data_IF_354747024748
#
_entry.id   IF_354747024748
#
_cell.length_a   1.000
_cell.length_b   1.000
_cell.length_c   1.000
_cell.angle_alpha   90.00
_cell.angle_beta   90.00
_cell.angle_gamma   90.00
#
_symmetry.space_group_name_H-M   'P 1'
#
loop_
_entity.id
_entity.type
_entity.pdbx_description
1 polymer ?
#
# COMPACT_ATOMS: atom_id res chain seq x y z
N UNK A 1 -6.11 -9.83 -1.43
CA UNK A 1 -6.42 -8.90 -1.74
C UNK A 1 -4.70 -7.88 -1.09
N UNK A 2 -4.98 -6.80 -1.51
CA UNK A 2 -3.21 -5.70 -1.07
C UNK A 2 -4.25 -4.48 -1.16
N UNK A 3 -3.67 -3.36 -0.01
CA UNK A 3 -3.94 -2.21 -0.08
C UNK A 3 -5.35 -1.43 -0.32
N UNK A 4 -6.06 -1.91 1.10
CA UNK A 4 -7.29 -1.55 0.93
C UNK A 4 -7.85 0.11 0.95
N UNK A 5 -6.42 0.47 2.19
CA UNK A 5 -7.03 1.96 2.38
C UNK A 5 -8.13 2.17 2.72
N UNK A 6 -8.53 1.78 3.81
CA UNK A 6 -10.50 2.00 3.94
C UNK A 6 -10.22 3.38 4.26
N UNK A 7 -11.26 4.45 4.01
CA UNK A 7 -11.27 5.88 4.39
C UNK A 7 -12.58 6.40 4.16
N UNK A 8 -13.46 7.32 4.90
CA UNK A 8 -14.45 7.75 4.26
C UNK A 8 -14.70 8.92 3.60
N UNK A 9 -13.14 9.94 3.43
CA UNK A 9 -13.34 10.98 2.62
C UNK A 9 -12.69 10.27 1.30
N UNK A 10 -13.69 11.19 -0.10
CA UNK A 10 -13.33 10.88 -1.46
C UNK A 10 -12.03 11.10 -1.51
N UNK A 11 -11.52 10.00 -2.51
CA UNK A 11 -10.00 10.96 -3.39
C UNK A 11 -10.16 11.94 -4.23
N UNK A 12 -9.19 13.12 -3.98
CA UNK A 12 -9.43 14.69 -4.64
C UNK A 12 -10.00 14.66 -6.30
N UNK A 13 -9.45 13.46 -6.88
CA UNK A 13 -9.73 13.67 -8.08
C UNK A 13 -11.17 12.76 -8.80
N UNK A 14 -11.89 11.98 -7.32
CA UNK A 14 -12.96 11.19 -7.68
C UNK A 14 -14.67 12.13 -6.80
N UNK A 15 -15.71 11.85 -7.23
CA UNK A 15 -16.65 12.84 -6.68
C UNK A 15 -17.79 11.80 -6.47
N UNK A 16 -17.27 10.93 -5.71
CA UNK A 16 -18.56 10.31 -4.92
C UNK A 16 -18.29 10.62 -3.59
N UNK A 17 -20.24 10.79 -3.08
CA UNK A 17 -20.38 11.41 -1.92
C UNK A 17 -19.80 10.75 -0.81
N UNK A 18 -20.34 9.31 -0.76
CA UNK A 18 -19.89 8.48 0.01
C UNK A 18 -18.94 7.33 -0.21
N UNK A 19 -17.95 7.59 -0.39
CA UNK A 19 -16.72 6.66 -0.86
C UNK A 19 -16.56 5.37 -0.48
N UNK A 20 -16.77 5.24 1.78
CA UNK A 20 -16.63 4.06 1.93
C UNK A 20 -17.97 3.26 1.35
N UNK A 21 -19.13 3.63 1.41
CA UNK A 21 -20.54 2.97 0.80
C UNK A 21 -21.01 2.78 -0.31
N UNK A 22 -20.12 3.84 -1.32
CA UNK A 22 -20.57 3.93 -2.87
C UNK A 22 -19.55 2.23 -3.59
N UNK A 23 -18.34 2.54 -3.06
CA UNK A 23 -17.06 1.75 -3.68
C UNK A 23 -16.70 1.07 -2.41
N UNK A 24 -16.01 1.67 -1.64
CA UNK A 24 -15.03 -0.12 -0.39
C UNK A 24 -15.88 -0.96 -0.59
N UNK A 25 -17.16 -0.58 0.49
CA UNK A 25 -17.95 -2.09 1.11
C UNK A 25 -18.70 -2.80 0.04
N UNK A 26 -19.03 -2.38 -1.24
CA UNK A 26 -19.58 -3.53 -2.23
C UNK A 26 -18.66 -3.99 -2.70
N UNK A 27 -17.17 -3.79 -2.76
CA UNK A 27 -16.28 -4.50 -3.19
C UNK A 27 -15.78 -5.73 -2.55
N UNK A 28 -15.78 -5.14 -0.93
CA UNK A 28 -15.06 -5.95 0.24
C UNK A 28 -16.24 -7.07 0.23
N UNK A 29 -17.61 -6.06 0.40
CA UNK A 29 -18.71 -7.49 0.60
C UNK A 29 -18.49 -8.13 -0.57
N UNK A 30 -18.69 -8.06 -1.60
CA UNK A 30 -18.27 -9.28 -2.46
C UNK A 30 -17.77 -10.30 -2.24
N UNK A 31 -16.46 -10.13 -1.71
CA UNK A 31 -15.28 -11.43 -0.98
C UNK A 31 -16.23 -11.74 -0.09
N UNK A 32 -16.34 -11.10 0.91
CA UNK A 32 -16.88 -11.77 2.45
C UNK A 32 -17.95 -12.66 2.15
N UNK A 33 -19.02 -12.81 1.10
CA UNK A 33 -20.56 -12.58 0.38
C UNK A 33 -19.86 -14.55 -0.03
N UNK A 34 -18.47 -14.40 -0.22
CA UNK A 34 -18.04 -16.23 -0.61
C UNK A 34 -18.03 -17.24 0.31
N UNK A 35 -18.07 -16.10 1.28
CA UNK A 35 -17.66 -17.06 2.88
C UNK A 35 -15.76 -18.14 2.98
N UNK A 36 -15.67 -17.27 1.78
CA UNK A 36 -14.01 -17.62 1.95
C UNK A 36 -12.77 -17.13 2.62
N UNK A 37 -11.92 -17.23 3.77
CA UNK A 37 -11.43 -16.47 4.25
C UNK A 37 -10.60 -15.20 3.53
N UNK A 38 -11.12 -14.01 3.68
CA UNK A 38 -10.15 -12.86 3.15
C UNK A 38 -9.08 -12.08 3.69
N UNK A 39 -7.71 -12.15 2.86
CA UNK A 39 -6.09 -11.75 3.46
C UNK A 39 -5.95 -10.39 2.88
N UNK A 40 -5.28 -9.66 3.65
CA UNK A 40 -4.69 -8.37 3.02
C UNK A 40 -3.60 -8.20 3.39
N UNK A 41 -2.80 -8.05 1.90
CA UNK A 41 -1.34 -8.05 2.49
C UNK A 41 -0.73 -6.21 2.47
N UNK A 42 -1.67 -5.83 4.08
CA UNK A 42 -1.48 -4.79 4.50
C UNK A 42 -2.26 -3.58 3.56
N UNK A 43 -1.64 -2.83 4.66
CA UNK A 43 -2.58 -1.41 4.23
C UNK A 43 -4.09 -1.10 4.66
N UNK A 44 -4.54 -1.46 5.30
CA UNK A 44 -5.86 -1.84 5.68
C UNK A 44 -6.30 -0.57 5.71
N UNK A 45 -6.04 0.39 6.68
CA UNK A 45 -6.08 1.87 6.36
C UNK A 45 -5.49 2.82 5.88
N UNK A 46 -6.57 3.61 4.99
CA UNK A 46 -5.08 4.94 4.60
C UNK A 46 -4.56 5.85 5.38
N UNK A 47 -5.18 5.89 6.71
CA UNK A 47 -4.30 5.97 7.70
C UNK A 47 -4.68 5.62 9.17
N UNK A 48 -3.80 5.62 9.71
CA UNK A 48 -3.49 4.82 11.12
C UNK A 48 -4.34 5.28 12.06
N UNK A 49 -4.64 6.92 12.50
CA UNK A 49 -5.76 7.27 12.80
C UNK A 49 -6.48 8.02 12.64
N UNK A 50 -7.19 7.04 11.75
CA UNK A 50 -8.86 7.79 11.54
C UNK A 50 -9.68 6.73 11.94
N UNK A 51 -10.38 7.96 12.92
CA UNK A 51 -11.36 7.44 13.85
C UNK A 51 -12.65 7.20 12.73
N UNK A 52 -13.30 7.92 11.60
CA UNK A 52 -14.07 7.82 11.22
C UNK A 52 -13.94 6.06 10.03
N UNK A 53 -13.04 6.39 9.59
CA UNK A 53 -12.30 5.21 8.48
C UNK A 53 -12.34 3.67 9.48
N UNK A 54 -12.21 4.02 10.95
CA UNK A 54 -12.28 3.02 12.04
C UNK A 54 -13.95 2.01 12.33
N UNK A 55 -14.21 3.17 12.80
CA UNK A 55 -15.66 2.93 12.90
C UNK A 55 -16.41 2.44 11.69
N UNK A 56 -16.31 2.85 10.53
CA UNK A 56 -17.05 2.72 9.60
C UNK A 56 -16.70 1.40 9.02
N UNK A 57 -15.12 0.81 9.16
CA UNK A 57 -14.79 -0.81 8.98
C UNK A 57 -15.09 -1.77 10.10
N UNK A 58 -14.88 -1.18 11.28
CA UNK A 58 -15.65 -1.89 12.61
C UNK A 58 -16.92 -2.04 12.33
N UNK A 59 -17.92 -1.44 11.85
CA UNK A 59 -19.20 -1.55 12.37
C UNK A 59 -19.30 -2.43 11.17
N UNK A 60 -18.71 -2.35 9.57
CA UNK A 60 -19.06 -3.02 8.36
C UNK A 60 -18.72 -4.49 8.41
N UNK A 61 -17.51 -4.98 9.25
CA UNK A 61 -17.20 -6.27 9.64
C UNK A 61 -17.98 -7.01 10.90
N UNK A 62 -18.15 -5.96 11.56
CA UNK A 62 -19.29 -6.48 13.11
C UNK A 62 -20.80 -6.89 12.55
N UNK A 63 -21.25 -5.90 11.73
CA UNK A 63 -22.65 -6.56 10.82
C UNK A 63 -22.81 -7.57 10.20
N UNK A 64 -21.36 -7.65 9.29
CA UNK A 64 -21.50 -9.30 8.47
C UNK A 64 -21.13 -10.31 9.33
N UNK A 65 -20.57 -10.37 10.53
CA UNK A 65 -19.84 -11.19 11.17
C UNK A 65 -18.39 -11.51 10.73
N UNK A 66 -17.79 -10.90 10.09
CA UNK A 66 -16.78 -11.34 9.30
C UNK A 66 -15.35 -10.91 10.01
N UNK A 67 -14.43 -11.59 10.11
CA UNK A 67 -13.20 -11.67 10.06
C UNK A 67 -12.04 -11.32 9.36
N UNK A 68 -11.10 -10.37 9.18
CA UNK A 68 -10.26 -10.40 8.17
C UNK A 68 -8.28 -11.06 8.59
N UNK A 69 -8.14 -11.64 8.16
CA UNK A 69 -6.48 -11.69 7.77
C UNK A 69 -5.77 -10.56 7.72
N UNK A 70 -4.74 -10.23 7.70
CA UNK A 70 -3.88 -9.20 7.86
C UNK A 70 -2.38 -8.78 8.15
N UNK A 71 -1.43 -8.81 7.32
CA UNK A 71 -0.39 -8.21 7.42
C UNK A 71 -0.37 -6.61 7.92
N UNK A 72 0.72 -6.08 8.62
CA UNK A 72 0.59 -4.49 9.13
C UNK A 72 1.58 -4.14 7.52
N UNK A 73 0.96 -2.44 7.04
CA UNK A 73 1.41 -2.25 6.45
C UNK A 73 2.25 -0.67 6.63
N UNK A 74 2.80 0.02 6.11
CA UNK A 74 3.23 1.20 6.97
C UNK A 74 1.66 2.17 6.89
N UNK A 75 0.55 2.68 6.33
CA UNK A 75 -0.30 3.34 6.75
C UNK A 75 -1.25 2.67 7.69
N UNK A 76 -0.85 1.50 8.35
CA UNK A 76 -1.46 0.89 9.93
C UNK A 76 -0.52 1.34 10.10
N UNK A 77 0.35 2.34 10.85
CA UNK A 77 1.38 2.61 11.79
C UNK A 77 1.22 4.18 11.87
N UNK A 78 1.12 4.41 13.18
CA UNK A 78 1.61 6.19 13.60
C UNK A 78 3.16 5.76 13.32
N UNK A 79 3.23 7.46 12.31
CA UNK A 79 4.89 7.54 12.54
C UNK A 79 6.08 5.90 12.06
N UNK A 80 5.41 5.35 11.01
CA UNK A 80 6.35 4.36 10.89
C UNK A 80 6.56 3.15 12.13
N UNK A 81 6.12 3.59 13.03
CA UNK A 81 6.38 2.66 14.48
C UNK A 81 5.36 1.75 14.95
N UNK A 82 5.86 0.21 15.24
CA UNK A 82 4.75 -0.48 15.65
C UNK A 82 4.60 -0.11 17.20
N UNK A 83 5.93 0.58 18.07
CA UNK A 83 5.34 0.86 19.27
C UNK A 83 3.96 1.99 19.86
N UNK A 84 3.28 2.41 18.68
CA UNK A 84 1.87 3.15 18.91
C UNK A 84 0.97 2.50 18.70
N UNK A 85 0.31 2.26 19.66
CA UNK A 85 -0.91 1.03 20.13
C UNK A 85 -2.00 1.48 19.48
N UNK A 86 -1.96 3.22 19.25
CA UNK A 86 -3.38 3.96 19.35
C UNK A 86 -3.78 3.85 17.70
N UNK A 87 -4.03 2.89 17.17
CA UNK A 87 -4.12 2.43 15.34
C UNK A 87 -5.64 2.11 15.36
N UNK A 88 -5.76 2.23 14.06
CA UNK A 88 -7.53 1.70 13.74
C UNK A 88 -7.47 0.16 13.25
N UNK A 89 -5.57 -0.12 12.95
CA UNK A 89 -5.82 -1.46 12.79
C UNK A 89 -5.44 -2.68 14.26
N UNK A 90 -4.64 -1.99 15.06
CA UNK A 90 -4.92 -2.50 16.74
C UNK A 90 -5.95 -2.73 17.31
N UNK A 91 -7.09 -1.79 16.95
CA UNK A 91 -8.67 -1.45 17.69
C UNK A 91 -9.54 -3.08 16.91
N UNK A 92 -9.05 -2.99 15.87
CA UNK A 92 -9.71 -4.02 14.95
C UNK A 92 -8.95 -5.61 15.61
N UNK A 93 -7.94 -5.23 15.71
CA UNK A 93 -7.18 -6.97 16.50
C UNK A 93 -7.58 -6.69 17.66
N UNK A 94 -7.66 -6.06 18.69
CA UNK A 94 -8.34 -6.65 20.04
C UNK A 94 -9.58 -6.29 20.07
N UNK A 95 -10.77 -6.14 19.12
CA UNK A 95 -11.63 -6.08 18.93
C UNK A 95 -11.93 -7.66 18.28
N UNK A 96 -11.07 -8.58 17.97
CA UNK A 96 -11.06 -9.63 16.64
C UNK A 96 -12.06 -9.91 15.68
N UNK A 97 -11.58 -8.23 14.81
CA UNK A 97 -11.71 -8.04 13.88
C UNK A 97 -10.81 -8.37 12.37
N UNK A 98 -9.82 -8.24 12.93
CA UNK A 98 -8.51 -8.51 12.10
C UNK A 98 -8.27 -9.53 12.88
N UNK A 99 -7.34 -10.51 12.10
CA UNK A 99 -5.82 -11.49 12.71
C UNK A 99 -5.14 -10.98 12.29
N UNK A 100 -4.19 -10.65 12.98
CA UNK A 100 -2.61 -10.39 12.32
C UNK A 100 -1.61 -11.29 12.20
N UNK A 101 -1.21 -11.62 10.99
CA UNK A 101 -0.76 -12.51 10.43
C UNK A 101 1.19 -12.01 10.95
N UNK A 102 1.61 -13.08 11.23
CA UNK A 102 3.07 -12.66 11.46
C UNK A 102 3.74 -13.75 11.82
N UNK A 103 5.42 -14.20 12.34
CA UNK A 103 6.54 -14.69 11.73
C UNK A 103 5.83 -16.20 11.83
N UNK A 104 4.75 -16.72 12.98
CA UNK A 104 4.17 -18.28 12.62
C UNK A 104 3.44 -18.66 12.24
N UNK A 105 3.65 -19.90 11.63
CA UNK A 105 2.53 -20.53 10.25
C UNK A 105 0.73 -20.23 11.14
N UNK A 106 -0.19 -19.61 10.57
CA UNK A 106 -1.38 -19.75 11.06
C UNK A 106 -1.61 -20.79 9.74
N UNK A 107 -2.63 -22.01 10.06
CA UNK A 107 -3.20 -22.51 9.57
C UNK A 107 -4.72 -22.04 9.03
N UNK A 108 -4.74 -21.96 7.73
CA UNK A 108 -5.84 -20.71 7.42
C UNK A 108 -6.41 -21.99 6.19
N UNK A 109 -7.71 -22.56 5.96
CA UNK A 109 -8.49 -23.60 4.95
C UNK A 109 -7.43 -24.38 4.17
N UNK A 110 -6.40 -25.50 5.53
CA UNK A 110 -5.64 -26.34 5.65
C UNK A 110 -4.13 -25.95 5.14
N UNK A 111 -3.98 -24.41 4.78
CA UNK A 111 -2.93 -24.13 4.50
C UNK A 111 -1.89 -23.12 5.19
N UNK A 112 -0.18 -23.77 5.91
CA UNK A 112 0.14 -22.86 6.87
C UNK A 112 0.49 -21.27 6.06
N UNK A 113 -0.04 -20.13 6.67
CA UNK A 113 0.09 -18.97 6.39
C UNK A 113 1.02 -18.00 7.26
N UNK A 114 1.98 -17.56 6.52
CA UNK A 114 3.15 -16.71 7.42
C UNK A 114 2.53 -15.39 6.75
N UNK A 115 2.57 -14.49 7.83
CA UNK A 115 3.11 -12.87 7.75
C UNK A 115 4.41 -12.26 7.72
N UNK A 116 4.84 -10.95 6.60
CA UNK A 116 5.53 -10.14 7.09
C UNK A 116 5.18 -8.88 6.96
N UNK A 117 5.20 -7.99 8.06
CA UNK A 117 4.84 -6.35 7.86
C UNK A 117 5.93 -5.57 7.38
N UNK A 118 5.30 -4.09 6.90
CA UNK A 118 6.34 -3.27 6.73
C UNK A 118 7.36 -3.19 7.61
N UNK A 119 8.62 -3.49 7.32
CA UNK A 119 10.26 -2.77 8.02
C UNK A 119 10.29 -4.39 8.55
N UNK A 120 9.89 -5.96 8.76
CA UNK A 120 9.81 -6.51 8.96
C UNK A 120 10.49 -7.56 7.80
N UNK A 121 11.51 -8.58 8.71
CA UNK A 121 12.61 -9.63 7.88
C UNK A 121 11.51 -11.01 7.50
N UNK A 122 12.06 -11.62 6.85
CA UNK A 122 11.15 -13.00 6.37
C UNK A 122 10.80 -13.63 7.61
N UNK A 123 9.74 -14.67 7.64
CA UNK A 123 10.33 -15.56 8.54
C UNK A 123 11.04 -16.70 8.32
N UNK A 124 11.39 -17.36 9.66
CA UNK A 124 12.58 -18.14 9.34
C UNK A 124 11.95 -19.77 9.53
N UNK A 125 10.56 -19.46 8.53
CA UNK A 125 10.15 -21.32 8.48
C UNK A 125 10.06 -21.33 6.95
N UNK A 126 8.98 -22.15 6.08
CA UNK A 126 9.04 -22.61 4.85
C UNK A 126 7.12 -22.46 4.95
N UNK A 127 6.54 -21.58 5.00
CA UNK A 127 4.88 -21.46 5.02
C UNK A 127 4.50 -21.90 3.90
N UNK A 128 3.20 -22.39 3.29
CA UNK A 128 2.65 -22.56 2.44
C UNK A 128 2.31 -21.45 1.53
N UNK A 129 2.13 -20.26 2.09
CA UNK A 129 2.07 -18.75 1.59
C UNK A 129 2.44 -17.88 2.86
N UNK A 130 3.52 -16.70 2.11
CA UNK A 130 3.86 -15.89 2.61
C UNK A 130 2.72 -14.41 2.03
N UNK A 131 2.58 -13.81 3.23
CA UNK A 131 1.95 -12.94 3.03
C UNK A 131 3.07 -11.45 3.52
N UNK A 132 3.27 -10.67 2.14
CA UNK A 132 4.19 -9.41 2.33
C UNK A 132 3.66 -8.13 2.15
N UNK A 133 4.01 -7.14 2.82
CA UNK A 133 4.23 -5.94 2.82
C UNK A 133 5.21 -5.25 2.37
N UNK A 134 5.32 -4.89 1.28
CA UNK A 134 7.05 -4.70 0.75
C UNK A 134 7.30 -4.02 -0.43
N UNK A 135 8.19 -3.23 -0.69
CA UNK A 135 8.10 -1.41 -1.85
C UNK A 135 9.07 -2.78 -2.55
N UNK A 136 8.38 -3.00 -3.62
CA UNK A 136 9.08 -4.06 -4.92
C UNK A 136 8.23 -4.24 -6.03
N UNK A 137 9.56 -3.93 -7.03
CA UNK A 137 8.60 -3.47 -8.44
C UNK A 137 8.83 -4.51 -9.38
N UNK A 138 8.23 -4.88 -10.71
CA UNK A 138 8.30 -5.77 -11.73
C UNK A 138 7.72 -5.38 -12.54
N UNK A 139 8.67 -5.41 -13.72
CA UNK A 139 8.05 -4.94 -15.52
C UNK A 139 8.19 -3.12 -15.78
N UNK A 140 6.68 -3.04 -15.65
CA UNK A 140 5.88 -1.88 -16.00
C UNK A 140 6.03 -0.98 -14.67
N UNK A 141 5.42 -1.78 -13.60
CA UNK A 141 5.06 -1.69 -12.11
C UNK A 141 6.46 -1.26 -11.33
N UNK A 142 7.19 -0.09 -11.84
CA UNK A 142 8.18 0.17 -11.20
C UNK A 142 7.94 1.48 -10.04
N UNK A 143 8.04 1.17 -8.98
CA UNK A 143 8.48 2.54 -8.07
C UNK A 143 10.12 3.03 -7.76
N UNK A 144 10.15 4.17 -7.62
CA UNK A 144 11.66 4.48 -7.42
C UNK A 144 12.13 4.27 -6.37
N UNK A 145 13.15 3.45 -5.95
CA UNK A 145 13.56 3.32 -4.97
C UNK A 145 13.74 1.86 -4.38
N UNK A 146 12.72 0.96 -4.98
CA UNK A 146 12.03 -0.14 -4.81
C UNK A 146 12.81 -1.07 -4.63
N UNK A 147 12.96 -2.17 -4.09
CA UNK A 147 13.75 -3.82 -4.73
C UNK A 147 13.09 -4.09 -6.00
N UNK A 148 13.88 -5.15 -6.25
CA UNK A 148 13.05 -6.28 -7.47
C UNK A 148 12.51 -7.14 -6.89
N UNK A 149 11.25 -7.48 -7.45
CA UNK A 149 10.72 -8.73 -7.04
C UNK A 149 11.23 -9.92 -7.59
N UNK A 150 12.08 -9.71 -8.34
CA UNK A 150 12.91 -10.65 -8.61
C UNK A 150 13.57 -11.23 -7.54
N UNK A 151 14.98 -9.79 -7.08
CA UNK A 151 15.65 -10.14 -5.97
C UNK A 151 14.80 -10.59 -4.44
N UNK A 152 13.73 -10.12 -4.75
CA UNK A 152 13.04 -10.06 -3.22
C UNK A 152 12.47 -11.81 -3.00
N UNK A 153 12.12 -12.40 -3.97
CA UNK A 153 12.11 -13.73 -4.01
C UNK A 153 12.50 -14.58 -4.17
N UNK A 154 14.05 -14.19 -4.24
CA UNK A 154 15.34 -15.33 -4.66
C UNK A 154 15.66 -15.14 -2.76
N UNK A 155 15.33 -13.50 -2.29
CA UNK A 155 15.64 -14.07 -0.94
C UNK A 155 14.80 -14.91 0.25
N UNK A 156 13.49 -14.85 -0.11
CA UNK A 156 12.81 -15.85 0.45
C UNK A 156 13.08 -17.74 0.56
N UNK A 157 13.39 -17.92 1.09
CA UNK A 157 13.80 -19.45 1.51
C UNK A 157 12.57 -20.09 1.00
N UNK A 158 13.12 -21.61 0.55
CA UNK A 158 11.82 -22.53 0.55
C UNK A 158 10.67 -22.18 -1.02
N UNK A 159 9.42 -23.02 -0.83
CA UNK A 159 9.00 -22.55 -1.87
C UNK A 159 7.40 -21.83 -2.17
N UNK A 160 7.61 -21.56 -0.99
CA UNK A 160 6.14 -20.43 -0.45
C UNK A 160 5.74 -20.08 -1.65
N UNK A 161 3.99 -19.80 -1.96
CA UNK A 161 3.62 -18.66 -3.06
C UNK A 161 3.48 -17.48 -1.66
N UNK A 162 3.76 -16.43 -2.38
CA UNK A 162 4.19 -15.40 -1.65
C UNK A 162 2.97 -14.42 -2.65
N UNK A 163 2.24 -13.47 -1.75
CA UNK A 163 1.43 -12.71 -1.89
C UNK A 163 1.79 -11.38 -1.62
N UNK A 164 1.99 -10.21 -2.20
CA UNK A 164 2.64 -8.70 -1.51
C UNK A 164 1.23 -7.71 -1.71
N UNK A 165 2.24 -6.49 -0.92
CA UNK A 165 1.41 -5.04 -1.01
C UNK A 165 2.32 -4.16 -1.40
N UNK A 166 1.69 -2.72 -1.29
CA UNK A 166 2.76 -1.73 -1.62
C UNK A 166 2.80 -0.69 -2.77
N UNK A 167 3.04 -2.41 -3.47
CA UNK A 167 3.05 -1.41 -4.97
C UNK A 167 1.43 -0.86 -5.40
N UNK A 168 0.94 -0.66 -5.25
CA UNK A 168 -0.57 -0.08 -6.33
C UNK A 168 -0.66 -0.96 -7.37
N UNK A 169 0.38 -0.93 -8.62
CA UNK A 169 0.08 -1.69 -9.28
C UNK A 169 0.39 -2.88 -9.56
N UNK A 170 -0.99 -3.65 -10.21
CA UNK A 170 -0.79 -5.19 -10.06
C UNK A 170 0.35 -5.73 -11.21
N UNK A 171 0.99 -6.97 -10.75
CA UNK A 171 2.12 -7.47 -11.43
C UNK A 171 1.60 -8.69 -10.62
N UNK A 172 2.70 -10.25 -11.15
CA UNK A 172 3.10 -10.91 -11.03
C UNK A 172 4.40 -11.69 -11.29
N UNK A 173 5.09 -12.44 -10.75
CA UNK A 173 6.30 -13.38 -11.33
C UNK A 173 5.62 -14.54 -11.32
N UNK A 174 5.08 -15.29 -12.68
CA UNK A 174 5.14 -16.55 -12.70
C UNK A 174 5.53 -17.83 -12.16
N UNK A 175 6.97 -18.04 -12.38
CA UNK A 175 7.77 -18.76 -12.53
C UNK A 175 8.43 -18.80 -10.79
N UNK A 176 7.77 -17.67 -10.18
CA UNK A 176 8.50 -17.47 -9.11
C UNK A 176 7.26 -17.60 -8.00
N UNK A 177 6.25 -17.71 -8.59
CA UNK A 177 5.27 -17.68 -7.24
C UNK A 177 5.30 -16.53 -6.50
N UNK A 178 5.24 -15.79 -7.12
CA UNK A 178 4.93 -14.26 -6.45
C UNK A 178 3.56 -13.50 -7.18
N UNK A 179 3.14 -12.82 -6.45
CA UNK A 179 1.39 -12.35 -6.51
C UNK A 179 1.71 -10.94 -6.16
N UNK A 180 1.22 -9.80 -6.82
CA UNK A 180 0.88 -8.31 -6.08
C UNK A 180 -1.07 -8.38 -7.03
N UNK A 181 -1.60 -8.21 -5.98
CA UNK A 181 -3.22 -7.34 -6.52
C UNK A 181 -3.26 -6.70 -6.77
N UNK A 182 -2.23 -5.31 -6.39
CA UNK A 182 -2.40 -4.17 -6.62
C UNK A 182 -3.39 -3.49 -6.05
N UNK A 183 -3.55 -2.06 -5.79
CA UNK A 183 -4.60 -1.49 -4.99
C UNK A 183 -5.60 -2.07 -5.04
N UNK A 184 -6.87 -2.45 -4.17
CA UNK A 184 -8.04 -2.86 -3.87
C UNK A 184 -9.06 -1.71 -4.43
N UNK A 185 -8.99 -0.79 -4.71
CA UNK A 185 -9.53 0.21 -5.60
C UNK A 185 -9.16 1.10 -6.22
N UNK A 186 -9.42 2.48 -7.12
CA UNK A 186 -8.70 3.28 -7.36
C UNK A 186 -8.38 4.49 -6.65
N UNK A 187 -7.26 3.92 -5.85
CA UNK A 187 -7.45 5.53 -4.91
C UNK A 187 -6.52 6.61 -5.90
N UNK A 188 -5.62 6.59 -6.78
CA UNK A 188 -5.03 7.56 -7.52
C UNK A 188 -5.63 7.66 -9.10
N UNK A 189 -5.33 8.24 -10.03
CA UNK A 189 -5.89 8.76 -11.00
C UNK A 189 -5.06 7.51 -12.11
N UNK A 190 -3.54 7.48 -11.52
CA UNK A 190 -2.75 6.66 -12.43
C UNK A 190 -2.88 4.94 -12.40
N UNK A 191 -4.20 4.41 -11.35
CA UNK A 191 -4.73 3.70 -11.19
C UNK A 191 -6.33 3.28 -12.34
N UNK A 192 -6.47 4.05 -13.02
CA UNK A 192 -7.58 4.54 -13.41
C UNK A 192 -7.88 2.64 -14.76
N UNK A 193 -6.55 2.46 -15.53
CA UNK A 193 -6.73 1.59 -16.30
C UNK A 193 -6.97 0.27 -15.58
N UNK A 194 -6.75 0.46 -14.08
CA UNK A 194 -6.73 -1.23 -13.60
C UNK A 194 -7.81 -1.54 -12.75
N UNK A 195 -8.65 -2.48 -12.72
CA UNK A 195 -9.47 -2.88 -12.23
C UNK A 195 -9.27 -3.35 -11.36
N UNK A 196 -9.85 -3.73 -9.82
CA UNK A 196 -9.55 -4.42 -8.98
C UNK A 196 -9.73 -5.65 -8.71
N UNK A 197 -8.66 -6.80 -8.66
CA UNK A 197 -8.79 -8.16 -8.40
C UNK A 197 -8.76 -8.67 -7.02
N UNK A 198 -8.83 -9.85 -6.79
CA UNK A 198 -8.27 -10.49 -5.51
C UNK A 198 -7.74 -11.90 -6.21
N UNK A 199 -6.22 -12.36 -5.97
CA UNK A 199 -5.73 -13.72 -6.32
C UNK A 199 -6.44 -14.95 -4.99
N UNK A 200 -7.64 -15.83 -5.65
CA UNK A 200 -7.63 -17.22 -4.92
C UNK A 200 -7.04 -18.18 -5.33
N UNK A 201 -6.05 -18.15 -4.22
CA UNK A 201 -5.43 -19.48 -3.86
C UNK A 201 -6.09 -20.46 -2.97
N UNK A 202 -6.27 -21.73 -3.69
CA UNK A 202 -6.89 -23.33 -3.42
C UNK A 202 -5.92 -24.00 -2.55
N UNK A 203 -5.93 -24.75 -1.83
CA UNK A 203 -5.16 -25.87 -0.93
C UNK A 203 -4.62 -26.87 -1.87
N UNK A 204 -4.84 -27.17 -3.11
CA UNK A 204 -4.22 -27.86 -4.28
C UNK A 204 -2.88 -27.04 -4.74
N UNK A 205 -2.96 -26.02 -4.27
CA UNK A 205 -1.65 -24.95 -4.99
C UNK A 205 -2.02 -23.75 -5.95
N UNK A 206 -2.92 -23.97 -6.39
CA UNK A 206 -3.65 -23.37 -7.33
C UNK A 206 -3.81 -21.76 -7.40
N UNK A 207 -3.44 -21.03 -8.30
CA UNK A 207 -3.72 -19.68 -8.13
C UNK A 207 -3.98 -18.65 -9.21
N UNK A 208 -5.70 -18.84 -9.09
CA UNK A 208 -6.19 -17.99 -9.57
C UNK A 208 -6.73 -16.05 -9.38
N UNK A 209 -7.36 -15.64 -10.48
CA UNK A 209 -7.99 -14.36 -10.20
C UNK A 209 -9.48 -14.50 -10.37
N UNK A 210 -9.76 -13.58 -9.11
CA UNK A 210 -10.83 -13.19 -8.86
C UNK A 210 -11.16 -11.58 -9.32
N UNK A 211 -12.65 -11.23 -10.28
CA UNK A 211 -12.13 -10.05 -10.84
C UNK A 211 -13.33 -9.67 -9.42
N UNK A 212 -13.05 -8.61 -8.88
CA UNK A 212 -14.05 -7.86 -8.18
C UNK A 212 -14.66 -7.15 -8.71
N UNK A 213 -16.46 -6.82 -8.26
CA UNK A 213 -16.84 -6.09 -8.76
C UNK A 213 -16.89 -4.86 -8.65
N UNK A 214 -16.76 -4.09 -10.15
CA UNK A 214 -16.43 -3.09 -10.04
C UNK A 214 -17.35 -1.62 -10.88
N UNK A 215 -17.50 -0.40 -10.11
CA UNK A 215 -18.13 0.41 -10.60
C UNK A 215 -17.22 1.77 -11.29
N UNK A 216 -17.42 2.04 -12.74
CA UNK A 216 -16.51 3.30 -12.74
C UNK A 216 -16.35 3.97 -11.97
N UNK A 217 -15.22 5.23 -11.68
CA UNK A 217 -15.17 5.59 -10.79
C UNK A 217 -16.01 7.34 -11.91
N UNK A 218 -16.83 7.96 -10.70
CA UNK A 218 -16.87 9.40 -11.12
C UNK A 218 -15.70 10.26 -10.99
N UNK A 219 -14.86 10.85 -12.24
CA UNK A 219 -14.04 11.98 -12.70
C UNK A 219 -14.44 12.84 -11.98
N UNK A 220 -13.58 13.70 -11.08
CA UNK A 220 -13.50 15.13 -11.20
C UNK A 220 -12.43 15.86 -12.13
N UNK A 221 -13.36 16.24 -13.26
CA UNK A 221 -12.26 16.97 -14.39
C UNK A 221 -11.46 18.02 -13.98
N UNK A 222 -12.14 18.98 -12.93
CA UNK A 222 -11.50 19.81 -12.49
C UNK A 222 -9.89 19.75 -11.89
N UNK A 223 -10.06 18.32 -11.28
CA UNK A 223 -9.00 18.11 -10.39
C UNK A 223 -7.69 16.97 -11.73
N UNK A 224 -8.23 16.47 -12.51
CA UNK A 224 -7.55 15.96 -13.87
C UNK A 224 -6.90 17.10 -14.43
N UNK A 225 -7.36 18.32 -14.97
CA UNK A 225 -7.29 19.66 -16.01
C UNK A 225 -6.09 20.50 -14.56
N UNK A 226 -6.40 20.34 -13.77
CA UNK A 226 -5.08 20.73 -12.81
C UNK A 226 -3.78 20.35 -12.40
N UNK A 227 -3.68 18.99 -12.25
CA UNK A 227 -2.66 18.20 -12.35
C UNK A 227 -1.85 17.93 -13.49
N UNK A 228 -2.47 18.47 -14.65
CA UNK A 228 -1.32 18.32 -15.94
C UNK A 228 -0.62 19.51 -16.27
N UNK A 229 -1.47 20.57 -15.59
CA UNK A 229 -0.44 21.70 -15.74
C UNK A 229 0.53 21.96 -14.77
N UNK A 230 0.46 21.32 -13.63
CA UNK A 230 1.29 22.06 -12.43
C UNK A 230 2.30 20.12 -12.36
N UNK A 231 2.51 19.37 -12.76
CA UNK A 231 3.45 18.23 -12.02
C UNK A 231 4.36 18.14 -13.24
N UNK A 232 4.33 18.49 -14.85
CA UNK A 232 5.13 18.05 -15.88
C UNK A 232 6.03 18.92 -15.56
N UNK A 233 6.07 20.36 -15.29
CA UNK A 233 6.44 21.29 -15.29
C UNK A 233 7.98 21.02 -14.11
N UNK A 234 6.99 20.76 -13.04
CA UNK A 234 7.39 21.18 -11.41
C UNK A 234 8.91 19.89 -10.98
N UNK A 235 8.39 18.60 -11.26
CA UNK A 235 8.56 17.49 -11.01
C UNK A 235 9.68 17.32 -12.40
N UNK A 236 9.66 17.76 -13.52
CA UNK A 236 10.66 17.34 -14.25
C UNK A 236 11.88 17.91 -13.89
N UNK A 237 11.73 19.41 -13.84
CA UNK A 237 12.97 20.63 -13.56
C UNK A 237 13.49 20.02 -12.27
N UNK A 238 12.91 20.06 -10.94
CA UNK A 238 13.24 18.95 -10.21
C UNK A 238 14.33 17.65 -10.10
N UNK A 239 13.22 16.76 -10.85
CA UNK A 239 14.46 15.45 -11.21
C UNK A 239 15.50 15.79 -12.09
N UNK A 240 15.42 16.40 -13.10
CA UNK A 240 16.50 17.14 -13.72
C UNK A 240 17.63 18.03 -13.01
N UNK A 241 16.98 18.52 -12.36
CA UNK A 241 17.98 19.61 -11.68
C UNK A 241 18.85 18.43 -10.62
N UNK A 242 18.40 17.68 -9.76
CA UNK A 242 18.73 16.71 -8.77
C UNK A 242 20.06 15.71 -9.93
N UNK A 243 19.53 15.11 -10.66
CA UNK A 243 20.19 14.48 -11.52
C UNK A 243 21.62 15.33 -12.02
N UNK A 244 21.44 16.89 -12.38
CA UNK A 244 22.77 17.77 -12.81
C UNK A 244 23.46 17.42 -11.41
N UNK A 245 23.01 17.44 -10.30
CA UNK A 245 23.45 17.99 -8.96
C UNK A 245 24.58 16.87 -8.41
N UNK A 246 23.50 15.45 -8.76
CA UNK A 246 24.46 14.46 -8.54
C UNK A 246 25.36 13.98 -9.37
N UNK A 247 25.53 14.34 -10.68
CA UNK A 247 26.55 13.69 -11.87
C UNK A 247 27.84 14.92 -11.59
N UNK A 248 27.42 16.21 -11.01
CA UNK A 248 28.34 17.40 -10.88
C UNK A 248 29.61 17.15 -9.36
N UNK A 249 28.98 15.93 -8.74
CA UNK A 249 29.36 15.97 -7.34
C UNK A 249 29.77 16.91 -6.11
N UNK A 250 28.76 17.92 -6.31
CA UNK A 250 28.87 19.18 -5.46
C UNK A 250 27.45 18.87 -4.11
N UNK A 251 27.81 19.28 -2.61
CA UNK A 251 27.01 19.12 -1.81
C UNK A 251 26.52 20.36 -2.03
N UNK A 252 26.94 21.43 -2.34
CA UNK A 252 26.56 22.53 -2.79
C UNK A 252 25.72 23.27 -3.85
N UNK A 253 25.68 22.28 -4.94
CA UNK A 253 24.48 22.07 -5.67
C UNK A 253 23.55 21.24 -5.51
N UNK A 254 23.51 20.26 -4.86
CA UNK A 254 22.51 19.81 -4.12
C UNK A 254 21.40 21.01 -2.91
N UNK A 255 22.32 21.19 -2.21
CA UNK A 255 21.97 22.02 -1.30
C UNK A 255 20.99 23.32 -1.70
N UNK A 256 21.54 24.08 -2.64
CA UNK A 256 20.93 24.63 -2.99
C UNK A 256 19.95 24.46 -3.84
N UNK A 257 19.58 23.41 -4.70
CA UNK A 257 18.54 22.74 -5.53
C UNK A 257 17.52 22.47 -4.28
N UNK A 258 17.42 21.67 -3.16
CA UNK A 258 16.87 21.67 -1.84
C UNK A 258 16.40 23.26 -1.74
N UNK A 259 17.16 24.11 -1.34
CA UNK A 259 16.75 25.34 -0.88
C UNK A 259 15.62 25.93 -1.82
N UNK A 260 15.66 25.81 -3.16
CA UNK A 260 15.27 26.71 -4.13
C UNK A 260 14.03 25.68 -4.45
N UNK A 261 13.54 24.45 -4.32
CA UNK A 261 12.45 23.86 -4.13
C UNK A 261 11.92 23.99 -2.86
N UNK A 262 12.27 24.39 -2.13
CA UNK A 262 11.74 24.61 -0.75
C UNK A 262 11.00 25.95 -0.37
N UNK A 263 11.43 26.91 -1.49
CA UNK A 263 10.90 28.51 -0.94
C UNK A 263 9.84 28.40 -2.19
N UNK A 264 9.52 27.19 -3.40
CA UNK A 264 8.57 26.91 -4.18
C UNK A 264 7.54 26.47 -3.37
N UNK A 265 7.84 25.43 -2.83
CA UNK A 265 6.60 24.17 -2.13
C UNK A 265 5.94 24.96 -1.24
N UNK A 266 4.80 24.63 -1.08
CA UNK A 266 3.77 24.76 -0.42
C UNK A 266 2.88 23.92 0.63
N UNK A 267 2.52 24.40 1.92
CA UNK A 267 2.59 23.50 2.58
C UNK A 267 3.22 22.39 3.43
N UNK A 268 3.06 21.21 3.72
CA UNK A 268 3.32 20.00 4.42
C UNK A 268 4.68 20.02 3.69
N UNK A 269 4.69 19.94 2.77
CA UNK A 269 6.06 19.73 1.14
C UNK A 269 7.26 21.09 2.03
N UNK A 270 6.65 22.09 2.37
CA UNK A 270 7.19 23.03 2.47
C UNK A 270 8.55 22.60 4.00
N UNK A 271 7.48 22.36 4.60
CA UNK A 271 7.93 22.10 5.91
C UNK A 271 8.92 20.73 6.13
N UNK A 272 8.70 19.53 5.12
CA UNK A 272 9.36 18.39 4.92
C UNK A 272 11.16 18.63 4.37
N UNK A 273 10.92 19.81 3.60
CA UNK A 273 12.33 20.27 2.44
C UNK A 273 13.07 20.83 3.72
N UNK A 274 12.15 21.56 4.54
CA UNK A 274 13.18 22.29 4.96
C UNK A 274 13.62 21.99 6.55
N UNK A 275 12.82 20.78 6.87
CA UNK A 275 13.40 19.78 8.13
C UNK A 275 14.63 19.03 7.66
N UNK A 276 14.55 18.38 6.27
CA UNK A 276 15.40 18.01 5.24
C UNK A 276 16.84 19.19 5.36
N UNK A 277 16.45 20.24 4.94
CA UNK A 277 18.13 21.12 4.77
C UNK A 277 18.25 21.57 6.21
N UNK A 278 17.55 21.79 7.28
CA UNK A 278 17.96 21.54 8.96
C UNK A 278 19.13 20.36 9.24
N UNK A 279 18.92 18.96 8.75
CA UNK A 279 19.21 18.23 9.11
C UNK A 279 20.40 17.63 8.19
N UNK A 280 20.69 18.13 6.72
CA UNK A 280 21.78 18.16 6.24
C UNK A 280 23.04 19.47 6.49
N UNK A 281 22.40 20.20 7.02
CA UNK A 281 23.09 21.53 7.24
C UNK A 281 23.75 21.06 8.85
N UNK A 282 22.97 20.41 10.03
CA UNK A 282 23.44 19.51 11.48
C UNK A 282 24.79 18.64 11.03
N UNK A 283 24.64 17.96 10.09
CA UNK A 283 25.44 16.84 9.55
C UNK A 283 26.81 17.14 9.17
N UNK A 284 26.76 18.65 9.21
CA UNK A 284 28.13 19.09 8.66
C UNK A 284 29.17 20.07 9.12
N UNK A 285 28.20 20.32 10.23
CA UNK A 285 29.04 20.73 11.38
C UNK A 285 30.16 19.43 12.61
#
# INVERSE_FOLDING_TARGET
ISDLHWRCDTPAWRKESDYAKQVLRPQLASLLDTGEPVIVAGDVFHRSADFAATYDLFTFLKERGAVLYAVRGQHDMTLHSKEVEETGFNLLVKAGLIVELGQHPRKIEGAGVCGMGWGETAPDCDPDVLIAHVSISYGPAVIPGAASALAFRNSIKGHSLIFTGDNHKRFHLPEGGLYNAGCFHQMTADLLDQRPIAWHYTPDGRVGVWEIPFTPPMIDESYALSKDKGKAVAGAEFVNALAEARNQGSADIFMNTLRAAASEASGETKVLLNECIKKCEESHT
#
